data_IF_627611440433
#
_entry.id   IF_627611440433
#
_cell.length_a   1.000
_cell.length_b   1.000
_cell.length_c   1.000
_cell.angle_alpha   90.00
_cell.angle_beta   90.00
_cell.angle_gamma   90.00
#
_symmetry.space_group_name_H-M   'P 1'
#
loop_
_entity.id
_entity.type
_entity.pdbx_description
1 polymer ?
#
# COMPACT_ATOMS: atom_id res chain seq x y z
N UNK A 1 18.21 -2.27 -13.32
CA UNK A 1 17.49 -3.63 -12.32
C UNK A 1 18.48 -5.01 -12.66
N UNK A 2 19.17 -4.94 -11.75
CA UNK A 2 19.70 -6.19 -11.68
C UNK A 2 18.71 -7.18 -11.48
N UNK A 3 18.99 -8.75 -10.90
CA UNK A 3 18.63 -9.93 -10.48
C UNK A 3 17.53 -9.58 -9.08
N UNK A 4 18.58 -9.15 -8.52
CA UNK A 4 18.12 -9.24 -6.59
C UNK A 4 17.07 -7.87 -6.85
N UNK A 5 17.04 -6.93 -7.58
CA UNK A 5 15.90 -6.32 -7.48
C UNK A 5 14.93 -6.64 -8.40
N UNK A 6 15.02 -7.44 -9.53
CA UNK A 6 14.09 -8.25 -9.86
C UNK A 6 13.16 -9.55 -8.91
N UNK A 7 14.19 -9.77 -7.80
CA UNK A 7 13.66 -10.69 -7.01
C UNK A 7 12.86 -10.21 -6.09
N UNK A 8 13.06 -8.70 -5.67
CA UNK A 8 12.35 -7.83 -4.59
C UNK A 8 11.19 -7.93 -5.51
N UNK A 9 11.29 -7.34 -6.17
CA UNK A 9 10.04 -6.88 -7.37
C UNK A 9 8.65 -8.21 -6.83
N UNK A 10 9.44 -9.10 -7.50
CA UNK A 10 7.98 -10.64 -7.16
C UNK A 10 8.36 -10.99 -6.29
N UNK A 11 8.85 -10.41 -5.52
CA UNK A 11 8.37 -11.11 -3.76
C UNK A 11 7.62 -9.77 -3.31
N UNK A 12 7.48 -8.48 -3.49
CA UNK A 12 6.59 -7.69 -3.56
C UNK A 12 5.02 -7.61 -3.88
N UNK A 13 5.62 -8.38 -5.88
CA UNK A 13 3.95 -9.02 -6.06
C UNK A 13 3.20 -9.57 -5.71
N UNK A 14 4.06 -10.57 -4.83
CA UNK A 14 3.18 -12.00 -4.57
C UNK A 14 2.48 -11.56 -3.21
N UNK A 15 2.97 -10.93 -2.18
CA UNK A 15 2.39 -10.00 -1.48
C UNK A 15 0.89 -9.11 -1.41
N UNK A 16 1.32 -8.47 -2.69
CA UNK A 16 0.41 -7.67 -3.13
C UNK A 16 -0.96 -8.53 -3.92
N UNK A 17 -0.37 -10.12 -4.38
CA UNK A 17 -1.76 -10.63 -5.21
C UNK A 17 -2.42 -11.43 -4.27
N UNK A 18 -1.69 -11.60 -2.94
CA UNK A 18 -2.12 -12.26 -1.45
C UNK A 18 -2.97 -11.37 -1.23
N UNK A 19 -2.80 -9.96 -0.97
CA UNK A 19 -4.01 -9.02 -0.67
C UNK A 19 -5.10 -8.55 -1.03
N UNK A 20 -4.58 -9.05 -2.91
CA UNK A 20 -6.10 -8.12 -3.68
C UNK A 20 -7.06 -9.98 -3.24
N UNK A 21 -6.76 -10.95 -3.30
CA UNK A 21 -7.45 -11.96 -2.84
C UNK A 21 -8.13 -12.13 -1.89
N UNK A 22 -7.46 -11.96 -0.62
CA UNK A 22 -8.24 -11.46 1.12
C UNK A 22 -8.98 -10.00 0.75
N UNK A 23 -9.34 -8.81 -0.53
CA UNK A 23 -9.89 -8.13 -0.71
C UNK A 23 -11.27 -8.39 -1.15
N UNK A 24 -10.50 -9.75 -2.47
CA UNK A 24 -12.07 -9.97 -3.25
C UNK A 24 -13.03 -11.10 -2.29
N UNK A 25 -12.43 -11.85 -1.39
CA UNK A 25 -12.81 -13.35 -0.53
C UNK A 25 -13.38 -12.52 0.53
N UNK A 26 -12.64 -12.13 1.35
CA UNK A 26 -12.72 -11.20 2.66
C UNK A 26 -12.67 -10.05 2.58
N UNK A 27 -13.59 -9.04 2.56
CA UNK A 27 -13.45 -7.51 2.08
C UNK A 27 -13.50 -6.91 3.39
N UNK A 28 -13.50 -7.65 4.69
CA UNK A 28 -13.59 -7.15 6.02
C UNK A 28 -12.60 -6.80 6.15
N UNK A 29 -11.48 -8.19 6.38
CA UNK A 29 -10.04 -7.94 6.41
C UNK A 29 -9.18 -6.94 5.96
N UNK A 30 -9.27 -6.58 4.60
CA UNK A 30 -8.67 -5.50 3.76
C UNK A 30 -8.43 -4.05 4.22
N UNK A 31 -10.01 -3.65 4.91
CA UNK A 31 -9.71 -2.59 6.00
C UNK A 31 -8.94 -2.45 7.34
N UNK A 32 -8.17 -0.80 7.01
CA UNK A 32 -7.71 -0.88 7.94
C UNK A 32 -8.47 0.40 8.33
N UNK A 33 -8.45 1.32 9.86
CA UNK A 33 -9.22 2.35 10.21
C UNK A 33 -8.31 3.23 10.11
N UNK A 34 -8.50 4.67 9.98
CA UNK A 34 -7.13 5.88 9.21
C UNK A 34 -6.64 5.96 11.67
N UNK A 35 -7.71 5.94 12.30
CA UNK A 35 -6.86 5.69 13.62
C UNK A 35 -6.00 4.78 13.87
N UNK A 36 -6.37 3.33 13.31
CA UNK A 36 -5.89 2.18 13.73
C UNK A 36 -4.24 2.15 12.50
N UNK A 37 -4.21 2.97 11.39
CA UNK A 37 -3.11 2.64 10.46
C UNK A 37 -1.64 2.78 10.71
N UNK A 38 -0.86 3.54 11.97
CA UNK A 38 -0.20 3.81 12.28
C UNK A 38 0.33 2.47 13.13
N UNK A 39 -0.50 2.06 13.67
CA UNK A 39 0.24 0.79 14.21
C UNK A 39 0.48 -0.56 13.15
N UNK A 40 -0.62 -1.02 12.46
CA UNK A 40 -0.99 -1.49 11.37
C UNK A 40 0.24 -1.42 10.40
N UNK A 41 0.56 -0.42 9.70
CA UNK A 41 2.00 -0.13 9.32
C UNK A 41 3.31 -0.71 10.08
N UNK A 42 3.42 -0.39 11.20
CA UNK A 42 4.31 -0.55 12.27
C UNK A 42 4.48 -2.62 12.35
N UNK A 43 3.47 -3.00 12.77
CA UNK A 43 3.70 -4.73 12.21
C UNK A 43 3.90 -4.40 10.95
N UNK A 44 3.58 -4.37 9.80
CA UNK A 44 3.95 -5.06 8.68
C UNK A 44 5.15 -4.11 8.31
N UNK A 45 6.09 -3.73 8.95
CA UNK A 45 6.98 -3.00 9.25
C UNK A 45 7.65 -1.97 8.02
N UNK A 46 6.34 -0.93 7.37
CA UNK A 46 6.30 -0.24 6.49
C UNK A 46 6.55 0.97 6.98
N UNK A 47 7.15 2.08 6.66
CA UNK A 47 7.93 3.21 7.21
C UNK A 47 6.24 4.10 6.87
N UNK A 48 6.52 4.90 7.53
CA UNK A 48 5.38 5.95 7.63
C UNK A 48 5.53 6.95 6.78
N UNK A 49 6.81 7.04 6.88
CA UNK A 49 7.09 8.44 6.06
C UNK A 49 7.02 8.64 4.90
N UNK A 50 7.18 7.34 3.82
CA UNK A 50 6.45 6.76 3.20
C UNK A 50 5.09 6.86 2.74
N UNK A 51 4.51 5.94 3.36
CA UNK A 51 3.18 6.15 3.46
C UNK A 51 2.42 7.30 3.52
N UNK A 52 3.11 8.07 4.74
CA UNK A 52 1.98 9.66 4.32
C UNK A 52 2.66 10.27 2.92
N UNK A 53 3.51 10.22 2.63
CA UNK A 53 3.89 11.17 0.94
C UNK A 53 3.03 10.25 0.09
N UNK A 54 2.74 8.85 -0.07
CA UNK A 54 2.02 8.59 -1.06
C UNK A 54 0.48 8.93 -0.31
N UNK A 55 -0.02 9.54 0.64
CA UNK A 55 -1.19 9.78 0.55
C UNK A 55 -1.24 11.13 -0.03
N UNK A 56 -0.37 11.90 0.71
CA UNK A 56 -0.42 13.60 0.30
C UNK A 56 -0.55 13.34 -1.39
N UNK A 57 -0.05 12.57 -2.23
CA UNK A 57 0.19 12.48 -3.32
C UNK A 57 -0.88 12.39 -4.56
N UNK A 58 -1.70 11.29 -3.33
CA UNK A 58 -3.47 11.10 -3.63
C UNK A 58 -3.44 9.83 -4.20
N UNK A 59 -1.94 9.01 -4.28
CA UNK A 59 -1.59 7.57 -5.29
C UNK A 59 -2.61 6.68 -3.48
N UNK A 60 -2.59 6.98 -2.40
CA UNK A 60 -3.17 5.66 -1.41
C UNK A 60 -4.65 7.26 -0.98
N UNK A 61 -5.69 6.28 -0.99
CA UNK A 61 -6.79 7.48 -0.58
C UNK A 61 -8.06 6.43 1.01
N UNK A 62 -8.68 7.02 1.60
CA UNK A 62 -8.72 6.46 2.92
C UNK A 62 -10.33 6.88 2.31
N UNK A 63 -11.08 5.38 2.16
CA UNK A 63 -12.56 5.89 2.10
C UNK A 63 -14.05 5.86 3.18
N UNK A 64 -14.61 6.56 3.19
CA UNK A 64 -15.57 6.39 3.91
C UNK A 64 -16.32 5.39 4.03
N UNK A 65 -16.82 4.79 5.20
CA UNK A 65 -17.86 3.98 5.36
C UNK A 65 -18.85 4.42 6.08
N UNK A 66 -19.92 4.88 5.51
CA UNK A 66 -21.39 5.62 5.87
C UNK A 66 -21.53 6.52 5.24
N UNK A 67 -22.62 7.53 5.42
CA UNK A 67 -23.36 8.61 4.70
C UNK A 67 -22.94 9.86 6.00
N UNK A 68 -22.83 9.48 6.87
CA UNK A 68 -22.60 10.81 7.67
C UNK A 68 -21.19 11.63 8.03
N UNK A 69 -21.42 12.61 7.82
CA UNK A 69 -19.60 13.54 8.25
C UNK A 69 -19.02 12.83 8.88
N UNK A 70 -19.79 12.17 9.96
CA UNK A 70 -18.36 11.49 11.19
C UNK A 70 -18.43 10.39 10.93
N UNK A 71 -18.65 9.64 9.82
CA UNK A 71 -18.74 8.37 9.70
C UNK A 71 -16.43 7.65 9.19
N UNK A 72 -16.69 6.89 10.05
CA UNK A 72 -15.04 6.71 10.19
C UNK A 72 -14.64 5.96 8.90
N UNK A 73 -13.25 6.65 8.46
CA UNK A 73 -12.49 6.50 7.10
C UNK A 73 -11.47 5.45 7.40
N UNK A 74 -11.52 4.55 6.53
CA UNK A 74 -10.74 3.47 5.81
C UNK A 74 -9.76 3.91 4.97
N UNK A 75 -9.05 2.72 5.56
CA UNK A 75 -7.54 2.17 4.01
C UNK A 75 -7.62 1.51 3.22
N UNK A 76 -7.82 0.77 2.30
CA UNK A 76 -7.24 -0.50 1.91
C UNK A 76 -6.22 -1.27 1.87
N UNK A 77 -5.84 -2.42 2.74
CA UNK A 77 -4.51 -2.77 2.95
C UNK A 77 -4.02 -2.71 1.87
N UNK A 78 -4.56 -3.81 0.65
CA UNK A 78 -3.97 -3.94 -0.10
C UNK A 78 -3.90 -2.95 -1.58
N UNK A 79 -4.48 -1.22 -1.14
CA UNK A 79 -4.49 -0.59 -1.92
C UNK A 79 -2.65 0.16 -1.62
N UNK A 80 -2.77 0.23 -0.03
CA UNK A 80 -1.55 0.79 0.20
C UNK A 80 0.15 -0.08 -0.02
N UNK A 81 -0.55 -1.38 -0.48
CA UNK A 81 0.56 -2.59 -0.52
C UNK A 81 1.18 -2.20 -1.75
N UNK A 82 0.20 -1.92 -2.63
CA UNK A 82 0.17 -1.76 -4.27
C UNK A 82 0.90 -0.71 -4.79
N UNK A 83 0.38 0.34 -3.86
CA UNK A 83 1.39 1.77 -3.94
C UNK A 83 2.25 1.46 -3.78
N UNK A 84 3.34 1.18 -2.95
CA UNK A 84 4.59 1.19 -2.11
C UNK A 84 4.88 0.05 -3.01
N UNK A 85 4.37 -1.02 -3.53
CA UNK A 85 5.39 -2.09 -4.69
C UNK A 85 5.55 -1.00 -5.82
N UNK A 86 4.74 -0.34 -6.26
CA UNK A 86 4.49 0.44 -7.64
C UNK A 86 5.80 1.82 -7.23
N UNK A 87 5.79 2.40 -6.57
CA UNK A 87 6.48 3.38 -6.09
C UNK A 87 7.95 2.56 -6.02
N UNK A 88 8.37 1.27 -5.75
CA UNK A 88 9.75 1.14 -5.44
C UNK A 88 10.19 0.63 -7.34
N UNK A 89 9.30 -0.39 -7.94
CA UNK A 89 9.29 -0.36 -9.33
C UNK A 89 9.96 1.32 -9.94
N UNK A 90 9.30 1.99 -9.86
CA UNK A 90 9.09 3.22 -10.36
C UNK A 90 10.83 4.04 -10.05
N UNK A 91 10.93 3.67 -8.53
CA UNK A 91 12.60 4.22 -8.66
C UNK A 91 13.68 3.34 -8.94
N UNK A 92 13.35 2.24 -9.35
CA UNK A 92 14.07 1.18 -10.07
C UNK A 92 14.45 1.36 -11.13
N UNK A 93 13.29 1.61 -11.74
CA UNK A 93 13.19 2.17 -13.69
C UNK A 93 13.88 3.50 -13.56
N UNK A 94 13.30 4.54 -12.50
CA UNK A 94 14.21 6.03 -12.74
C UNK A 94 15.54 6.08 -13.02
N UNK A 95 16.25 5.17 -11.79
CA UNK A 95 17.63 5.07 -11.59
C UNK A 95 18.38 4.44 -12.84
N UNK A 96 17.38 3.57 -13.45
CA UNK A 96 17.74 2.80 -14.61
C UNK A 96 18.27 3.59 -15.85
N UNK A 97 17.02 4.60 -15.77
CA UNK A 97 17.13 5.50 -16.93
C UNK A 97 18.16 7.18 -16.94
N UNK A 98 18.49 7.23 -16.12
CA UNK A 98 19.56 7.85 -15.41
C UNK A 98 21.03 7.76 -16.16
N UNK A 99 21.36 6.54 -16.34
CA UNK A 99 22.32 6.16 -16.82
C UNK A 99 22.40 6.22 -18.54
#
# INVERSE_FOLDING_TARGET
MDIQELNTVIADFVQVGYMQAVKAYEPPQDFVRVSEVKQWLKMMRIDIKRFNRLVSEGVIRATRKGTGRNSPLYYSKAEIKQALSMANIAGIVARGTIK
#
